data_IF_780624936788
#
_entry.id   IF_780624936788
#
_cell.length_a   1.000
_cell.length_b   1.000
_cell.length_c   1.000
_cell.angle_alpha   90.00
_cell.angle_beta   90.00
_cell.angle_gamma   90.00
#
_symmetry.space_group_name_H-M   'P 1'
#
loop_
_entity.id
_entity.type
_entity.pdbx_description
1 polymer ?
#
# COMPACT_ATOMS: atom_id res chain seq x y z
N UNK A 1 -5.82 -17.94 13.12
CA UNK A 1 -5.10 -17.37 11.31
C UNK A 1 -4.97 -15.54 11.71
N UNK A 2 -3.58 -14.90 11.78
CA UNK A 2 -3.87 -13.75 11.88
C UNK A 2 -4.36 -12.91 10.13
N UNK A 3 -5.40 -11.93 10.52
CA UNK A 3 -6.40 -11.41 9.40
C UNK A 3 -5.25 -10.13 8.76
N UNK A 4 -4.34 -9.73 9.99
CA UNK A 4 -3.53 -8.56 9.66
C UNK A 4 -2.32 -9.02 9.05
N UNK A 5 -1.91 -9.92 9.12
CA UNK A 5 -0.74 -10.48 8.25
C UNK A 5 -0.97 -10.61 6.80
N UNK A 6 -1.78 -11.04 6.28
CA UNK A 6 -2.43 -11.33 5.18
C UNK A 6 -2.86 -9.83 4.55
N UNK A 7 -3.28 -8.93 5.49
CA UNK A 7 -3.70 -7.33 5.04
C UNK A 7 -2.42 -6.70 4.49
N UNK A 8 -0.94 -7.01 5.77
CA UNK A 8 0.16 -6.20 5.91
C UNK A 8 1.09 -6.61 4.63
N UNK A 9 0.65 -7.97 4.12
CA UNK A 9 1.32 -8.53 2.90
C UNK A 9 1.02 -7.76 1.91
N UNK A 10 -0.14 -7.84 1.45
CA UNK A 10 -1.41 -7.23 0.18
C UNK A 10 -0.43 -6.32 0.37
N UNK A 11 -0.49 -4.87 0.97
CA UNK A 11 -0.50 -3.61 1.11
C UNK A 11 1.29 -3.52 0.81
N UNK A 12 1.88 -4.04 1.44
CA UNK A 12 3.55 -4.28 0.78
C UNK A 12 3.63 -4.75 -0.17
N UNK A 13 3.03 -6.11 -1.13
CA UNK A 13 2.75 -6.61 -2.32
C UNK A 13 2.82 -4.95 -3.45
N UNK A 14 1.69 -4.08 -2.80
CA UNK A 14 0.97 -3.12 -3.85
C UNK A 14 1.95 -1.93 -3.96
N UNK A 15 2.74 -1.74 -3.05
CA UNK A 15 3.79 -0.88 -2.75
C UNK A 15 4.74 -1.31 -3.95
N UNK A 16 5.72 -1.93 -3.09
CA UNK A 16 6.30 -2.79 -4.56
C UNK A 16 6.32 -2.87 -6.10
N UNK A 17 5.05 -3.64 -6.16
CA UNK A 17 4.32 -3.29 -7.52
C UNK A 17 4.37 -2.19 -7.77
N UNK A 18 3.84 -1.15 -7.74
CA UNK A 18 4.54 0.20 -7.66
C UNK A 18 5.32 0.87 -8.06
N UNK A 19 6.40 0.46 -7.35
CA UNK A 19 7.85 0.44 -7.43
C UNK A 19 8.44 -0.10 -9.03
N UNK A 20 8.33 -1.16 -8.80
CA UNK A 20 8.84 -2.17 -10.26
C UNK A 20 8.68 -1.59 -11.17
N UNK A 21 7.18 -1.54 -11.68
CA UNK A 21 6.45 -0.87 -12.45
C UNK A 21 6.45 1.14 -13.35
N UNK A 22 7.23 1.35 -12.26
CA UNK A 22 7.07 2.76 -11.68
C UNK A 22 5.63 3.57 -12.33
N UNK A 23 4.63 3.07 -12.07
CA UNK A 23 3.45 3.39 -12.53
C UNK A 23 2.16 2.47 -11.42
N UNK A 24 2.07 3.40 -10.61
CA UNK A 24 0.77 3.47 -9.66
C UNK A 24 -0.50 3.04 -10.15
N UNK A 25 -0.98 3.53 -11.58
CA UNK A 25 -2.63 3.29 -11.91
C UNK A 25 -2.39 1.64 -12.36
N UNK A 26 -1.28 1.87 -12.96
CA UNK A 26 -1.07 0.26 -13.30
C UNK A 26 -1.06 -0.75 -12.05
N UNK A 27 0.21 -0.97 -11.24
CA UNK A 27 0.04 -1.83 -10.05
C UNK A 27 -1.77 -1.44 -9.43
N UNK A 28 -2.16 -0.75 -9.41
CA UNK A 28 -3.75 -0.55 -9.01
C UNK A 28 -4.69 -1.74 -9.72
N UNK A 29 -4.48 -1.73 -10.94
CA UNK A 29 -5.50 -1.88 -11.77
C UNK A 29 -5.31 -3.52 -11.40
N UNK A 30 -3.74 -4.00 -11.13
CA UNK A 30 -3.44 -5.27 -11.29
C UNK A 30 -3.60 -6.11 -10.08
N UNK A 31 -3.86 -5.15 -9.09
CA UNK A 31 -4.21 -5.37 -7.37
C UNK A 31 -5.85 -5.49 -7.07
N UNK A 32 -6.56 -5.09 -8.53
CA UNK A 32 -8.16 -4.48 -7.96
C UNK A 32 -8.17 -3.68 -6.92
N UNK A 33 -7.49 -2.80 -6.78
CA UNK A 33 -7.37 -1.77 -5.94
C UNK A 33 -7.41 -0.13 -6.62
N UNK A 34 -7.70 0.65 -5.47
CA UNK A 34 -8.36 2.13 -6.02
C UNK A 34 -7.21 2.86 -6.05
N UNK A 35 -6.56 4.11 -6.71
CA UNK A 35 -5.39 4.71 -6.21
C UNK A 35 -5.81 5.34 -5.21
N UNK A 36 -7.02 5.45 -4.62
CA UNK A 36 -7.19 6.18 -2.79
C UNK A 36 -6.62 5.04 -2.20
N UNK A 37 -6.70 4.12 -2.08
CA UNK A 37 -6.09 2.80 -1.35
C UNK A 37 -4.74 2.88 -1.27
N UNK A 38 -4.03 2.78 -2.32
CA UNK A 38 -2.57 3.11 -2.52
C UNK A 38 -1.91 4.26 -2.05
N UNK A 39 -2.48 5.30 -1.95
CA UNK A 39 -2.45 6.74 -1.23
C UNK A 39 -2.43 6.93 0.19
N UNK A 40 -3.79 5.58 1.22
CA UNK A 40 -3.91 5.76 2.38
C UNK A 40 -2.90 4.66 2.76
N UNK A 41 -2.19 3.88 1.84
CA UNK A 41 -1.43 2.29 2.23
C UNK A 41 0.11 3.44 2.07
N UNK A 42 0.30 4.57 1.78
CA UNK A 42 1.59 4.90 1.38
C UNK A 42 1.71 6.21 2.79
N UNK A 43 0.39 6.87 2.73
CA UNK A 43 0.05 7.70 4.12
C UNK A 43 -0.02 7.14 5.09
N UNK A 44 0.38 6.04 5.35
CA UNK A 44 0.33 5.23 6.77
C UNK A 44 1.97 5.56 7.23
N UNK A 45 2.40 7.11 7.41
CA UNK A 45 3.71 7.18 8.22
C UNK A 45 3.51 6.50 9.29
N UNK A 46 4.78 5.17 10.56
CA UNK A 46 5.00 4.95 11.16
C UNK A 46 4.27 5.79 12.08
N UNK A 47 3.13 5.09 13.38
CA UNK A 47 2.82 5.99 14.29
C UNK A 47 3.63 7.00 15.51
N UNK A 48 4.67 7.32 14.89
CA UNK A 48 5.84 7.99 15.56
C UNK A 48 6.00 9.32 15.18
N UNK A 49 4.79 10.20 13.99
CA UNK A 49 4.74 11.73 13.65
C UNK A 49 3.71 12.26 14.11
N UNK A 50 3.34 11.87 15.69
CA UNK A 50 2.29 12.31 16.48
C UNK A 50 3.14 13.26 17.63
N UNK A 51 4.51 13.91 17.66
CA UNK A 51 5.22 14.78 18.54
C UNK A 51 5.52 16.20 18.21
N UNK A 52 4.37 17.02 17.90
CA UNK A 52 5.00 18.49 18.30
C UNK A 52 4.38 18.95 19.22
#
# INVERSE_FOLDING_TARGET
>A
MNSETKLIKSRVGLLNLAEQLNNVTRACKLMGTSRDSFYRIKELPSPHRLAS
#
